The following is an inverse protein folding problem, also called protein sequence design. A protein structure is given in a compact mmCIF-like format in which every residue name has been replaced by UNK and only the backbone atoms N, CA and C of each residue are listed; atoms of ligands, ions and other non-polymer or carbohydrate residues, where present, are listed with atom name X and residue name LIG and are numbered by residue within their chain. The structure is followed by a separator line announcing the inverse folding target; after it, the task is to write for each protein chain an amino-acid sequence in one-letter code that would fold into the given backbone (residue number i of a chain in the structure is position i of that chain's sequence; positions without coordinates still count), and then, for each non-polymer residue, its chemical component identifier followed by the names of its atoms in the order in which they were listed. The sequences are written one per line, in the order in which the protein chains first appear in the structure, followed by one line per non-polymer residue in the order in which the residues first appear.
data_IF_649121642708
#
_entry.id   IF_649121642708
#
_cell.length_a   1.000
_cell.length_b   1.000
_cell.length_c   1.000
_cell.angle_alpha   90.00
_cell.angle_beta   90.00
_cell.angle_gamma   90.00
#
_symmetry.space_group_name_H-M   'P 1'
#
loop_
_entity.id
_entity.type
_entity.pdbx_description
1 polymer ?
#
# COMPACT_ATOMS: atom_id res chain seq x y z
N UNK A 1 18.83 23.67 -8.05
CA UNK A 1 17.86 23.35 -6.71
C UNK A 1 18.35 22.63 -6.32
N UNK A 2 18.37 22.64 -4.97
CA UNK A 2 18.07 21.56 -4.28
C UNK A 2 17.02 20.48 -4.27
N UNK A 3 17.26 19.42 -3.68
CA UNK A 3 15.95 18.62 -4.17
C UNK A 3 15.09 18.42 -3.16
N UNK A 4 15.25 19.54 -1.92
CA UNK A 4 14.60 19.58 -1.43
C UNK A 4 13.72 21.30 -1.37
N UNK A 5 14.26 22.07 -1.98
CA UNK A 5 13.55 23.02 -2.72
C UNK A 5 12.22 22.37 -3.70
N UNK A 6 13.04 21.87 -4.30
CA UNK A 6 11.53 21.30 -5.45
C UNK A 6 10.28 20.71 -4.79
N UNK A 7 11.22 19.66 -3.81
CA UNK A 7 9.97 19.53 -2.90
C UNK A 7 9.32 19.94 -2.50
N UNK A 8 9.56 21.39 -1.82
CA UNK A 8 8.80 22.36 -1.08
C UNK A 8 8.08 22.83 -2.08
N UNK A 9 8.50 23.47 -3.09
CA UNK A 9 7.85 24.04 -4.30
C UNK A 9 6.13 23.32 -4.91
N UNK A 10 6.50 22.29 -4.97
CA UNK A 10 5.60 21.07 -4.90
C UNK A 10 4.43 20.87 -3.69
N UNK A 11 4.82 21.06 -2.74
CA UNK A 11 4.04 21.29 -1.81
C UNK A 11 3.63 21.92 -1.60
N UNK A 12 4.05 23.49 -1.67
CA UNK A 12 3.15 24.56 -1.94
C UNK A 12 2.19 24.49 -2.40
N UNK A 13 2.57 24.59 -3.82
CA UNK A 13 1.75 24.57 -4.81
C UNK A 13 0.51 23.70 -4.91
N UNK A 14 0.48 22.41 -4.26
CA UNK A 14 -0.65 21.68 -4.18
C UNK A 14 -1.24 22.18 -2.79
N UNK A 15 -0.88 22.65 -1.68
CA UNK A 15 -1.44 23.40 -0.53
C UNK A 15 -2.52 24.51 -0.66
N UNK A 16 -2.47 25.43 -1.61
CA UNK A 16 -3.09 26.64 -1.91
C UNK A 16 -4.84 26.32 -1.89
N UNK A 17 -5.61 25.12 -1.23
CA UNK A 17 -6.71 25.21 -1.43
C UNK A 17 -7.31 23.93 -0.33
N UNK A 18 -6.50 23.93 0.66
CA UNK A 18 -7.14 22.94 1.29
C UNK A 18 -6.64 22.54 2.94
N UNK A 19 -7.81 23.19 3.26
CA UNK A 19 -7.63 23.16 5.02
C UNK A 19 -7.72 22.24 5.92
N UNK A 20 -7.97 21.32 5.23
CA UNK A 20 -8.32 19.64 5.65
C UNK A 20 -7.54 18.73 5.45
N UNK A 21 -6.45 18.41 4.92
CA UNK A 21 -5.40 18.37 4.54
C UNK A 21 -4.05 17.93 4.70
N UNK A 22 -3.26 17.16 4.81
CA UNK A 22 -1.71 17.17 5.39
C UNK A 22 -1.10 16.65 3.91
N UNK A 23 0.24 16.53 4.09
CA UNK A 23 0.92 15.66 2.74
C UNK A 23 1.79 15.12 3.85
N UNK A 24 2.16 13.82 4.06
CA UNK A 24 3.01 13.20 4.13
C UNK A 24 3.89 12.54 3.07
N UNK A 25 5.05 12.75 3.76
CA UNK A 25 6.56 12.29 2.73
C UNK A 25 7.30 10.56 2.93
N UNK A 26 7.38 10.35 2.25
CA UNK A 26 7.89 8.75 2.87
C UNK A 26 9.56 8.52 2.18
N UNK A 27 10.11 8.79 2.72
CA UNK A 27 11.69 8.34 2.03
C UNK A 27 11.79 6.90 1.78
N UNK A 28 12.20 6.82 0.62
CA UNK A 28 12.31 5.28 -0.09
C UNK A 28 14.28 4.98 0.21
N UNK A 29 14.93 5.52 0.54
CA UNK A 29 16.40 5.00 0.63
C UNK A 29 16.57 3.82 1.36
N UNK A 30 17.34 2.96 0.39
CA UNK A 30 18.04 1.55 0.84
C UNK A 30 19.99 2.30 0.52
N UNK A 31 20.32 2.06 2.10
CA UNK A 31 21.48 2.55 2.36
C UNK A 31 22.88 1.45 1.32
N UNK A 32 21.62 0.25 0.95
CA UNK A 32 23.04 -0.88 0.50
C UNK A 32 23.17 -0.77 -1.11
N UNK A 33 22.61 0.29 -1.83
CA UNK A 33 23.16 0.36 -2.83
C UNK A 33 23.64 2.07 -3.60
N UNK A 34 23.99 2.85 -2.87
CA UNK A 34 24.86 4.07 -3.24
C UNK A 34 26.30 3.88 -4.15
N UNK A 35 25.80 3.81 -5.63
CA UNK A 35 27.34 4.34 -6.67
C UNK A 35 27.20 5.40 -6.15
N UNK A 36 28.62 6.37 -5.80
CA UNK A 36 28.33 8.05 -5.39
C UNK A 36 28.33 9.20 -6.66
N UNK A 37 27.40 8.32 -7.37
CA UNK A 37 27.43 9.60 -9.09
C UNK A 37 26.35 9.42 -9.56
N UNK A 38 24.77 9.37 -8.44
CA UNK A 38 23.90 10.12 -8.96
C UNK A 38 22.59 10.04 -8.01
N UNK A 39 22.98 11.04 -6.55
CA UNK A 39 21.83 10.64 -5.84
C UNK A 39 20.48 11.60 -5.92
N UNK A 40 19.52 10.96 -6.13
CA UNK A 40 18.24 11.30 -6.43
C UNK A 40 18.06 10.97 -5.38
N UNK A 41 17.46 11.54 -4.56
CA UNK A 41 16.77 11.45 -3.79
C UNK A 41 15.33 10.79 -3.71
N UNK A 42 14.59 9.73 -3.38
CA UNK A 42 13.31 8.71 -3.95
C UNK A 42 12.18 8.83 -2.81
N UNK A 43 11.19 9.42 -2.65
CA UNK A 43 10.13 9.60 -1.87
C UNK A 43 9.31 9.33 -2.17
N UNK A 44 8.31 9.40 -1.64
CA UNK A 44 6.80 9.30 -1.93
C UNK A 44 6.14 10.67 -1.34
N UNK A 45 5.02 11.45 -1.64
CA UNK A 45 4.44 12.23 -1.05
C UNK A 45 3.15 11.93 -1.30
N UNK A 46 2.02 11.63 -0.22
CA UNK A 46 0.98 11.09 -0.14
C UNK A 46 0.31 12.43 0.61
N UNK A 47 -0.88 12.91 0.19
CA UNK A 47 -2.12 14.01 0.64
C UNK A 47 -3.40 13.41 1.49
N UNK A 48 -3.17 13.71 1.98
CA UNK A 48 -4.01 12.96 3.38
C UNK A 48 -5.60 13.76 4.30
N UNK A 49 -6.56 13.33 4.63
CA UNK A 49 -7.40 13.92 5.17
C UNK A 49 -6.85 14.05 6.77
N UNK A 50 -7.24 15.02 7.43
CA UNK A 50 -6.53 15.37 8.94
C UNK A 50 -7.31 14.40 9.43
N UNK A 51 -8.54 13.86 9.52
CA UNK A 51 -9.69 13.12 10.20
C UNK A 51 -9.68 11.89 9.60
N UNK A 52 -9.42 10.66 10.88
CA UNK A 52 -9.75 9.58 10.02
C UNK A 52 -10.95 9.08 9.39
N UNK A 53 -12.09 9.86 9.99
CA UNK A 53 -13.57 9.80 8.65
C UNK A 53 -13.82 10.85 8.42
N UNK A 54 -14.07 11.27 7.16
CA UNK A 54 -14.59 12.22 6.45
C UNK A 54 -15.58 12.09 5.27
N UNK A 55 -16.08 12.89 4.94
CA UNK A 55 -16.93 12.65 3.93
C UNK A 55 -18.13 11.69 4.05
N UNK A 56 -18.24 10.89 5.27
CA UNK A 56 -18.67 9.79 5.38
C UNK A 56 -17.64 8.37 5.02
N UNK A 57 -16.38 8.77 4.54
CA UNK A 57 -15.96 7.13 4.25
C UNK A 57 -14.47 7.69 4.82
N UNK A 58 -13.93 6.38 5.50
CA UNK A 58 -12.71 6.01 5.88
C UNK A 58 -11.18 5.99 4.95
N UNK A 59 -11.27 6.27 3.49
CA UNK A 59 -10.33 5.56 2.27
C UNK A 59 -9.94 6.98 2.31
N UNK A 60 -10.27 8.52 3.26
CA UNK A 60 -9.25 9.72 3.09
C UNK A 60 -8.13 9.94 3.62
N UNK A 61 -7.96 8.64 4.61
CA UNK A 61 -6.62 9.03 5.31
C UNK A 61 -5.47 7.53 5.06
N UNK A 62 -4.34 7.58 5.65
CA UNK A 62 -3.80 5.99 5.40
C UNK A 62 -4.04 5.39 6.96
N UNK A 63 -4.27 4.08 6.69
CA UNK A 63 -4.70 3.40 7.75
C UNK A 63 -3.09 2.39 8.29
N UNK A 64 -2.89 1.97 9.46
CA UNK A 64 -1.40 1.50 9.94
C UNK A 64 -1.18 -0.07 9.21
N UNK A 65 -2.02 -0.66 8.68
CA UNK A 65 -1.97 -1.82 8.23
C UNK A 65 -1.55 -1.43 6.55
N UNK A 66 -1.54 -0.34 5.63
CA UNK A 66 -1.06 0.50 4.65
C UNK A 66 0.31 1.02 4.76
N UNK A 67 0.64 1.32 6.11
CA UNK A 67 1.99 1.29 6.24
C UNK A 67 3.07 -0.13 6.49
N UNK A 68 2.38 -0.76 7.33
CA UNK A 68 3.12 -1.98 7.18
C UNK A 68 3.02 -2.85 6.13
N UNK A 69 2.18 -2.68 5.16
CA UNK A 69 2.25 -3.74 3.61
C UNK A 69 3.12 -2.74 2.62
N UNK A 70 2.95 -1.51 3.12
CA UNK A 70 3.86 -0.63 1.88
C UNK A 70 5.75 -0.99 2.30
N UNK A 71 5.71 -0.82 3.42
CA UNK A 71 7.42 -1.48 3.77
C UNK A 71 7.21 -3.34 3.50
N UNK A 72 6.62 -3.80 3.31
CA UNK A 72 6.66 -5.02 3.60
C UNK A 72 6.85 -5.49 1.60
N UNK A 73 5.99 -5.00 1.05
CA UNK A 73 5.98 -4.95 -0.27
C UNK A 73 7.58 -4.16 -0.59
N UNK A 74 7.99 -2.92 -0.34
CA UNK A 74 9.21 -2.54 -0.66
C UNK A 74 10.28 -3.42 -0.17
N UNK A 75 10.24 -3.95 0.94
CA UNK A 75 11.38 -5.16 1.21
C UNK A 75 11.42 -6.34 0.44
N UNK A 76 10.43 -6.62 0.49
CA UNK A 76 10.30 -7.94 -0.65
C UNK A 76 10.37 -7.28 -2.15
N UNK A 77 10.35 -6.68 -2.70
CA UNK A 77 10.66 -6.04 -4.35
C UNK A 77 12.44 -5.87 -3.90
N UNK A 78 12.73 -5.20 -2.87
CA UNK A 78 14.27 -4.77 -3.30
C UNK A 78 14.90 -6.05 -2.93
N UNK A 79 14.64 -7.05 -2.09
CA UNK A 79 15.39 -8.23 -1.51
C UNK A 79 14.91 -9.73 -2.26
N UNK A 80 13.97 -9.17 -2.96
CA UNK A 80 13.55 -10.30 -4.02
C UNK A 80 12.42 -11.65 -2.91
N UNK A 81 12.15 -11.27 -1.85
CA UNK A 81 11.28 -11.94 -1.07
C UNK A 81 10.52 -12.68 -1.58
N UNK A 82 9.61 -11.56 -2.27
CA UNK A 82 8.52 -12.45 -3.28
C UNK A 82 8.64 -12.27 -4.95
N UNK A 83 9.89 -13.33 -5.21
CA UNK A 83 9.98 -13.38 -6.91
C UNK A 83 8.87 -13.19 -7.71
N UNK A 84 7.56 -13.45 -7.08
CA UNK A 84 6.47 -13.34 -8.15
C UNK A 84 6.09 -11.89 -8.43
N UNK A 85 6.31 -11.10 -7.06
CA UNK A 85 5.95 -9.69 -7.43
C UNK A 85 6.83 -8.84 -8.13
N UNK A 86 8.22 -8.80 -8.26
CA UNK A 86 9.20 -8.54 -9.36
C UNK A 86 8.73 -8.69 -10.75
N UNK A 87 8.01 -10.15 -10.66
CA UNK A 87 7.79 -10.16 -12.23
C UNK A 87 6.22 -10.42 -12.89
N UNK A 88 5.47 -9.15 -12.14
CA UNK A 88 4.03 -8.98 -12.16
C UNK A 88 4.09 -7.75 -13.23
N UNK A 89 2.88 -8.20 -13.72
CA UNK A 89 2.34 -7.70 -15.67
C UNK A 89 1.16 -6.69 -14.99
N UNK A 90 0.41 -7.41 -14.01
CA UNK A 90 -0.72 -6.52 -13.37
C UNK A 90 -0.99 -6.73 -12.19
N UNK A 91 -0.85 -5.29 -11.35
CA UNK A 91 -1.35 -4.98 -10.08
C UNK A 91 -2.53 -4.62 -9.52
N UNK A 92 -3.54 -4.88 -9.13
CA UNK A 92 -4.75 -4.22 -8.27
C UNK A 92 -4.81 -4.44 -6.73
N UNK A 93 -4.94 -2.98 -6.28
CA UNK A 93 -5.31 -2.30 -5.03
C UNK A 93 -6.89 -2.15 -4.89
N UNK A 94 -6.99 -3.31 -4.21
CA UNK A 94 -8.46 -3.44 -3.34
C UNK A 94 -8.70 -2.33 -2.47
N UNK A 95 -9.53 -1.40 -2.14
CA UNK A 95 -9.40 -0.47 -1.27
C UNK A 95 -8.45 0.49 -1.13
N UNK A 96 -8.20 1.23 -2.02
CA UNK A 96 -6.68 1.94 -1.82
C UNK A 96 -6.58 2.77 -0.87
N UNK A 97 -7.43 3.82 -0.57
CA UNK A 97 -8.03 4.57 0.36
C UNK A 97 -6.85 5.85 -0.33
N UNK A 98 -5.74 6.74 0.29
CA UNK A 98 -5.01 7.34 -0.50
C UNK A 98 -3.95 6.92 -1.05
N UNK A 99 -4.05 5.64 -1.48
CA UNK A 99 -2.67 4.93 -2.38
C UNK A 99 -1.66 4.56 -2.25
N UNK A 100 -1.24 4.53 -0.76
CA UNK A 100 0.69 4.59 -0.52
C UNK A 100 0.76 3.06 -0.86
N UNK A 101 0.34 2.80 -0.84
CA UNK A 101 0.67 0.91 -1.05
C UNK A 101 0.97 0.67 -2.71
N UNK A 102 0.05 1.12 -3.33
CA UNK A 102 -0.14 0.80 -4.82
C UNK A 102 0.78 2.16 -5.28
N UNK A 103 1.02 3.57 -5.01
CA UNK A 103 2.11 4.47 -5.49
C UNK A 103 3.44 3.82 -5.05
N UNK A 104 3.80 3.46 -3.75
CA UNK A 104 4.99 2.63 -3.63
C UNK A 104 5.66 1.75 -4.31
N UNK A 105 4.76 1.33 -5.09
CA UNK A 105 4.84 -0.53 -5.93
C UNK A 105 4.68 0.29 -7.40
N UNK A 106 3.97 1.36 -7.78
CA UNK A 106 4.55 2.39 -9.03
C UNK A 106 6.20 2.53 -9.05
N UNK A 107 6.31 3.42 -7.73
CA UNK A 107 7.85 3.51 -7.87
C UNK A 107 8.90 3.03 -7.90
N UNK A 108 8.56 2.07 -7.40
CA UNK A 108 9.72 0.56 -7.43
C UNK A 108 9.55 0.02 -9.02
N UNK A 109 8.48 -0.47 -9.20
CA UNK A 109 8.80 -0.70 -11.10
C UNK A 109 9.30 0.76 -11.80
N UNK A 110 9.35 1.84 -11.55
CA UNK A 110 9.23 2.96 -12.25
C UNK A 110 10.95 3.08 -12.37
N UNK A 111 11.61 3.01 -10.81
CA UNK A 111 12.71 2.76 -11.03
C UNK A 111 13.71 1.26 -11.67
N UNK A 112 13.29 0.01 -11.56
CA UNK A 112 13.49 -0.65 -12.14
C UNK A 112 13.15 -1.09 -13.49
N UNK A 113 13.50 -0.03 -14.41
CA UNK A 113 12.92 -0.16 -16.26
C UNK A 113 13.12 -1.08 -17.41
N UNK A 114 12.32 -2.16 -16.73
CA UNK A 114 13.11 -4.19 -17.67
C UNK A 114 11.74 -4.32 -17.90
N UNK A 115 10.32 -3.82 -17.35
CA UNK A 115 9.51 -4.52 -17.53
C UNK A 115 8.09 -2.81 -17.71
N UNK A 116 6.99 -3.60 -18.59
CA UNK A 116 5.79 -2.88 -18.81
C UNK A 116 4.93 -3.34 -17.58
N UNK A 117 4.33 -2.32 -17.10
CA UNK A 117 3.59 -2.84 -15.59
C UNK A 117 1.93 -1.74 -15.87
N UNK A 118 1.28 -2.59 -15.31
CA UNK A 118 0.03 -1.81 -15.49
C UNK A 118 -0.61 -1.74 -13.66
N UNK A 119 -0.44 -0.61 -12.90
CA UNK A 119 -1.40 -0.54 -11.96
C UNK A 119 -2.41 -0.25 -11.67
N UNK A 120 -3.33 -0.62 -11.17
CA UNK A 120 -4.87 -0.41 -11.07
C UNK A 120 -5.51 0.38 -9.31
N UNK A 121 -5.56 1.32 -8.96
CA UNK A 121 -5.70 1.76 -7.90
C UNK A 121 -7.25 1.58 -7.30
N UNK A 122 -8.20 0.67 -6.51
CA UNK A 122 -9.35 0.90 -7.07
C UNK A 122 -10.20 1.15 -5.49
N UNK A 123 -11.34 2.08 -5.51
CA UNK A 123 -12.14 2.09 -4.34
C UNK A 123 -13.85 2.42 -5.05
N UNK A 124 -14.41 2.51 -4.16
CA UNK A 124 -15.88 2.86 -4.24
C UNK A 124 -16.19 4.16 -3.97
N UNK A 125 -15.34 5.19 -3.41
CA UNK A 125 -16.15 6.49 -2.87
C UNK A 125 -15.50 7.16 -3.99
N UNK A 126 -15.90 8.14 -4.73
CA UNK A 126 -15.44 8.69 -5.35
C UNK A 126 -14.53 10.27 -4.81
N UNK A 127 -14.77 10.30 -3.53
CA UNK A 127 -14.11 11.70 -2.87
C UNK A 127 -12.57 10.77 -2.57
N UNK A 128 -12.15 9.39 -2.15
CA UNK A 128 -11.65 8.54 -1.86
C UNK A 128 -10.88 8.89 -3.72
N UNK A 129 -11.51 8.12 -5.27
CA UNK A 129 -11.16 8.26 -6.13
C UNK A 129 -9.97 9.62 -6.58
N UNK A 130 -11.10 10.68 -6.33
CA UNK A 130 -10.54 12.33 -6.58
C UNK A 130 -9.27 12.40 -5.38
N UNK A 131 -9.57 11.99 -4.51
CA UNK A 131 -7.53 11.98 -3.35
C UNK A 131 -6.66 10.84 -4.04
N UNK A 132 -7.01 9.89 -4.46
CA UNK A 132 -6.08 8.97 -5.29
C UNK A 132 -5.53 9.58 -6.39
N UNK A 133 -6.43 9.98 -7.37
CA UNK A 133 -6.12 10.48 -8.54
C UNK A 133 -4.96 12.15 -8.06
N UNK A 134 -5.28 12.63 -7.23
CA UNK A 134 -3.94 13.82 -6.92
C UNK A 134 -2.76 12.93 -6.37
N UNK A 135 -3.22 12.03 -5.50
CA UNK A 135 -2.04 11.22 -4.96
C UNK A 135 -1.20 10.63 -6.22
N UNK A 136 -1.32 9.60 -7.25
CA UNK A 136 -0.46 9.70 -8.37
C UNK A 136 -0.14 10.73 -8.65
N UNK A 137 -1.02 12.03 -9.25
CA UNK A 137 -0.09 13.04 -9.82
C UNK A 137 0.46 13.61 -8.99
N UNK A 138 0.48 13.64 -7.65
CA UNK A 138 1.89 14.33 -6.55
C UNK A 138 2.99 13.49 -6.98
N UNK A 139 3.24 12.07 -7.10
CA UNK A 139 4.35 11.75 -7.34
C UNK A 139 4.62 11.29 -8.86
N UNK A 140 3.51 11.19 -9.51
CA UNK A 140 3.95 11.05 -11.14
C UNK A 140 3.88 11.87 -12.00
N UNK A 141 3.41 13.01 -11.60
CA UNK A 141 2.69 14.34 -12.86
C UNK A 141 1.44 13.97 -13.27
N UNK A 142 1.21 14.68 -14.32
CA UNK A 142 -0.05 14.82 -15.10
C UNK A 142 -0.08 14.01 -16.10
N UNK A 143 0.88 13.25 -16.35
CA UNK A 143 1.60 12.51 -17.60
C UNK A 143 2.44 11.09 -17.81
N UNK A 144 1.88 10.15 -17.15
CA UNK A 144 2.83 8.80 -16.63
C UNK A 144 2.07 7.90 -17.34
N UNK A 145 2.02 7.81 -18.67
CA UNK A 145 2.19 6.86 -19.88
C UNK A 145 3.68 7.08 -20.20
N UNK A 146 4.69 6.82 -19.41
CA UNK A 146 6.07 6.30 -19.64
C UNK A 146 5.63 4.78 -20.12
N UNK A 147 6.47 4.65 -21.20
CA UNK A 147 6.26 3.36 -22.33
C UNK A 147 6.25 1.95 -21.38
N UNK A 148 6.72 1.99 -20.60
CA UNK A 148 6.82 0.93 -19.41
C UNK A 148 5.85 0.80 -17.75
N UNK A 149 5.13 2.29 -17.79
CA UNK A 149 4.72 1.81 -16.16
C UNK A 149 3.14 3.25 -16.51
N UNK A 150 2.21 2.10 -16.14
CA UNK A 150 0.64 2.23 -16.43
C UNK A 150 0.01 2.54 -15.09
N UNK A 151 -0.28 3.83 -14.18
CA UNK A 151 -0.79 3.62 -12.82
C UNK A 151 -2.44 4.74 -13.51
N UNK A 152 -3.39 3.62 -12.61
CA UNK A 152 -4.50 4.32 -13.32
C UNK A 152 -5.66 4.08 -11.57
N UNK A 153 -6.73 4.94 -11.25
CA UNK A 153 -7.20 5.38 -10.37
C UNK A 153 -8.87 4.24 -10.83
N UNK A 154 -9.53 3.52 -10.25
CA UNK A 154 -10.83 2.81 -11.08
C UNK A 154 -11.80 2.68 -9.87
N UNK A 155 -13.08 3.13 -10.42
CA UNK A 155 -14.08 2.77 -8.97
C UNK A 155 -14.80 1.28 -9.62
N UNK A 156 -14.89 0.72 -7.98
CA UNK A 156 -14.84 -0.92 -7.90
C UNK A 156 -15.75 -0.88 -6.57
N UNK A 157 -16.73 -1.13 -6.33
CA UNK A 157 -17.69 -1.60 -5.65
C UNK A 157 -17.87 -2.88 -5.49
N UNK A 158 -17.31 -3.44 -4.13
CA UNK A 158 -17.46 -5.03 -3.91
C UNK A 158 -18.70 -5.67 -3.97
N UNK A 159 -20.31 -5.09 -3.48
CA UNK A 159 -21.11 -5.40 -3.83
C UNK A 159 -21.62 -4.96 -5.31
N UNK A 160 -21.07 -4.76 -5.98
CA UNK A 160 -21.95 -4.24 -7.86
C UNK A 160 -20.77 -4.47 -8.24
N UNK A 161 -20.12 -5.54 -8.40
CA UNK A 161 -19.01 -5.52 -9.59
C UNK A 161 -19.28 -6.71 -10.92
N UNK A 162 -19.19 -6.71 -12.02
CA UNK A 162 -19.56 -7.85 -12.77
C UNK A 162 -18.01 -8.74 -13.45
N UNK A 163 -18.15 -9.69 -12.90
CA UNK A 163 -17.06 -10.58 -12.74
C UNK A 163 -16.58 -10.27 -14.62
N UNK A 164 -16.63 -10.73 -15.11
CA UNK A 164 -15.91 -10.11 -16.72
C UNK A 164 -15.56 -9.64 -16.92
N UNK A 165 -15.67 -8.13 -16.17
CA UNK A 165 -15.44 -6.50 -16.68
C UNK A 165 -13.54 -6.31 -15.33
N UNK A 166 -13.56 -7.33 -14.39
CA UNK A 166 -12.86 -7.15 -13.77
C UNK A 166 -11.26 -6.99 -14.20
N UNK A 167 -10.36 -6.18 -14.19
CA UNK A 167 -9.12 -6.12 -15.02
C UNK A 167 -8.40 -7.65 -14.65
N UNK A 168 -7.62 -7.57 -15.72
CA UNK A 168 -6.23 -8.83 -14.99
C UNK A 168 -5.68 -8.00 -14.08
N UNK A 169 -5.16 -9.62 -13.07
CA UNK A 169 -4.69 -9.27 -11.83
C UNK A 169 -3.88 -10.12 -11.46
N UNK A 170 -2.39 -10.01 -11.93
CA UNK A 170 -1.44 -11.14 -11.58
C UNK A 170 -1.03 -10.94 -9.21
N UNK A 171 -0.78 -10.21 -9.12
CA UNK A 171 -0.74 -9.83 -7.76
C UNK A 171 -1.95 -8.49 -7.24
N UNK A 172 -2.90 -9.13 -6.56
CA UNK A 172 -3.74 -8.35 -5.52
C UNK A 172 -3.16 -7.32 -4.48
N UNK A 173 -3.50 -6.25 -3.95
CA UNK A 173 -2.89 -6.17 -2.45
C UNK A 173 -4.12 -5.35 -1.93
N UNK A 174 -4.27 -5.70 -0.99
CA UNK A 174 -5.24 -4.09 0.02
C UNK A 174 -4.25 -4.28 1.34
N UNK A 175 -5.26 -2.99 2.19
CA UNK A 175 -4.17 -3.01 3.22
C UNK A 175 -5.66 -2.41 4.19
N UNK A 176 -5.99 -3.23 5.47
CA UNK A 176 -6.77 -2.55 6.25
C UNK A 176 -8.54 -2.33 5.47
N UNK A 177 -8.56 -3.57 4.60
CA UNK A 177 -9.98 -4.29 4.52
C UNK A 177 -10.61 -5.09 4.97
N UNK A 178 -10.16 -5.66 6.62
CA UNK A 178 -11.00 -6.60 7.33
C UNK A 178 -11.20 -5.88 8.07
N UNK A 179 -12.85 -5.30 8.29
CA UNK A 179 -12.61 -4.23 9.29
C UNK A 179 -14.83 -4.42 9.44
N UNK A 180 -15.23 -4.59 8.48
CA UNK A 180 -16.91 -4.94 9.11
C UNK A 180 -17.73 -6.38 7.88
N UNK A 181 -18.08 -7.11 8.76
CA UNK A 181 -18.41 -8.41 8.57
C UNK A 181 -19.34 -8.41 7.63
N UNK A 182 -20.56 -7.12 7.52
CA UNK A 182 -21.33 -7.13 6.14
C UNK A 182 -20.50 -7.02 4.78
N UNK A 183 -19.41 -6.61 4.87
CA UNK A 183 -18.38 -6.95 3.87
C UNK A 183 -18.14 -8.28 3.11
N UNK A 184 -17.64 -8.99 4.04
CA UNK A 184 -17.14 -10.34 3.71
C UNK A 184 -17.71 -11.06 2.79
N UNK A 185 -19.21 -11.13 2.74
CA UNK A 185 -19.39 -11.95 1.65
C UNK A 185 -19.17 -11.58 0.39
N UNK A 186 -19.01 -10.43 -0.23
CA UNK A 186 -18.89 -9.33 -1.67
C UNK A 186 -17.37 -9.47 -1.66
N UNK A 187 -16.98 -9.24 -0.89
CA UNK A 187 -15.12 -9.11 -0.69
C UNK A 187 -14.91 -10.57 -1.47
N UNK A 188 -15.26 -11.48 -0.45
CA UNK A 188 -14.77 -13.02 -0.95
C UNK A 188 -15.15 -13.25 -1.96
N UNK A 189 -16.44 -13.07 -2.68
CA UNK A 189 -16.42 -13.35 -3.66
C UNK A 189 -15.34 -12.45 -4.66
N UNK A 190 -15.57 -11.45 -4.94
CA UNK A 190 -14.63 -10.50 -5.38
C UNK A 190 -13.03 -11.34 -5.53
N UNK A 191 -12.70 -11.38 -4.55
CA UNK A 191 -11.28 -12.08 -4.61
C UNK A 191 -11.30 -13.20 -5.28
N UNK A 192 -12.36 -14.39 -4.97
CA UNK A 192 -12.18 -15.49 -5.69
C UNK A 192 -12.43 -15.91 -7.58
N UNK A 193 -13.11 -13.68 -7.85
CA UNK A 193 -13.39 -14.15 -9.09
C UNK A 193 -11.89 -13.38 -9.85
N UNK A 194 -11.17 -12.49 -8.81
CA UNK A 194 -9.81 -11.90 -9.28
C UNK A 194 -8.76 -13.39 -9.23
N UNK A 195 -9.23 -13.98 -8.09
CA UNK A 195 -8.36 -15.03 -8.37
C UNK A 195 -8.29 -16.36 -8.99
N UNK A 196 -10.01 -16.55 -9.54
CA UNK A 196 -9.70 -17.10 -10.72
C UNK A 196 -9.23 -17.01 -12.14
N UNK A 197 -9.19 -15.70 -12.12
CA UNK A 197 -8.97 -14.80 -13.53
C UNK A 197 -8.02 -15.51 -14.38
N UNK A 198 -8.03 -15.86 -15.40
CA UNK A 198 -6.91 -16.82 -16.69
C UNK A 198 -6.60 -15.98 -17.32
N UNK A 199 -7.34 -14.85 -17.52
CA UNK A 199 -5.81 -13.40 -18.01
C UNK A 199 -5.01 -12.81 -17.39
N UNK A 200 -4.46 -13.08 -15.85
CA UNK A 200 -3.19 -13.20 -15.75
C UNK A 200 -2.38 -13.95 -16.42
N UNK A 201 -0.96 -13.54 -16.62
CA UNK A 201 0.29 -13.46 -16.91
C UNK A 201 0.93 -14.63 -15.90
N UNK A 202 0.28 -14.67 -15.27
CA UNK A 202 0.55 -16.51 -13.76
C UNK A 202 0.02 -17.70 -13.92
N UNK A 203 -1.53 -17.00 -14.59
CA UNK A 203 -2.08 -18.24 -14.57
C UNK A 203 -2.19 -19.10 -13.07
N UNK A 204 -1.62 -18.38 -12.20
CA UNK A 204 -2.10 -18.32 -10.42
C UNK A 204 -1.70 -16.71 -9.86
N UNK A 205 -3.33 -16.19 -10.19
CA UNK A 205 -2.84 -14.67 -9.17
C UNK A 205 -2.59 -15.08 -7.76
N UNK A 206 -2.21 -14.02 -7.31
CA UNK A 206 -1.89 -13.74 -5.61
C UNK A 206 -2.55 -12.86 -4.94
N UNK A 207 -3.40 -12.80 -4.21
CA UNK A 207 -3.71 -11.89 -2.92
C UNK A 207 -2.63 -11.37 -1.51
N UNK A 208 -2.36 -9.99 -1.80
CA UNK A 208 -1.38 -10.09 -0.05
C UNK A 208 -2.34 -8.73 0.06
N UNK A 209 -3.12 -9.43 1.39
CA UNK A 209 -3.79 -8.50 2.37
C UNK A 209 -2.82 -8.43 3.53
N UNK A 210 -3.17 -7.12 4.10
CA UNK A 210 -2.77 -6.64 5.25
C UNK A 210 -3.66 -5.98 6.30
N UNK A 211 -3.53 -6.52 7.19
CA UNK A 211 -5.27 -5.90 8.11
C UNK A 211 -4.49 -5.39 9.58
N UNK A 212 -4.71 -4.60 10.41
CA UNK A 212 -4.20 -4.40 11.85
C UNK A 212 -5.80 -4.95 12.72
N UNK A 213 -5.15 -5.76 13.29
CA UNK A 213 -6.23 -7.19 13.88
C UNK A 213 -6.82 -6.03 15.48
N UNK A 214 -7.60 -5.65 15.21
CA UNK A 214 -8.72 -4.29 16.39
C UNK A 214 -9.41 -5.41 16.66
N UNK A 215 -11.00 -6.46 16.01
CA UNK A 215 -11.07 -7.73 16.76
C UNK A 215 -10.58 -8.66 15.98
N UNK A 216 -9.92 -9.76 17.21
CA UNK A 216 -9.59 -11.43 16.78
C UNK A 216 -10.55 -12.11 16.09
N UNK A 217 -12.29 -11.45 16.50
CA UNK A 217 -13.17 -12.51 15.71
C UNK A 217 -13.79 -11.97 14.93
N UNK A 218 -13.01 -10.57 14.45
CA UNK A 218 -13.66 -10.23 12.87
C UNK A 218 -12.97 -10.88 12.26
N UNK A 219 -11.45 -10.60 12.44
CA UNK A 219 -10.34 -11.77 11.73
C UNK A 219 -10.71 -13.16 11.16
N UNK A 220 -11.26 -14.02 12.52
CA UNK A 220 -11.27 -15.44 12.48
C UNK A 220 -12.54 -15.86 11.32
N UNK A 221 -13.19 -14.64 11.29
CA UNK A 221 -15.00 -14.93 10.79
C UNK A 221 -14.33 -14.87 9.32
N UNK A 222 -13.54 -13.68 8.76
CA UNK A 222 -12.74 -13.39 7.45
C UNK A 222 -12.33 -15.47 6.80
N UNK A 223 -11.32 -15.23 8.02
CA UNK A 223 -10.55 -16.24 7.52
C UNK A 223 -11.38 -17.76 7.19
N UNK A 224 -12.53 -18.01 8.29
CA UNK A 224 -13.25 -19.48 7.96
C UNK A 224 -14.08 -18.89 6.72
N UNK A 225 -14.82 -18.10 6.88
CA UNK A 225 -15.43 -17.52 4.94
C UNK A 225 -14.45 -17.55 3.50
N UNK A 226 -12.87 -17.42 3.67
CA UNK A 226 -12.35 -17.13 2.87
C UNK A 226 -11.70 -18.84 2.61
N UNK A 227 -11.95 -19.24 3.89
CA UNK A 227 -11.45 -20.74 3.49
C UNK A 227 -12.39 -21.72 2.97
N UNK A 228 -13.74 -21.67 3.32
CA UNK A 228 -15.07 -22.05 2.90
C UNK A 228 -14.98 -21.81 1.55
N UNK A 229 -14.53 -20.59 0.67
CA UNK A 229 -14.63 -20.66 -1.21
C UNK A 229 -13.25 -21.20 -1.38
N UNK A 230 -12.44 -21.82 -0.88
CA UNK A 230 -11.19 -22.33 -1.52
C UNK A 230 -9.93 -21.51 -1.81
N UNK A 231 -10.34 -20.80 -0.86
CA UNK A 231 -9.41 -19.75 -0.87
C UNK A 231 -8.07 -20.01 -0.10
N UNK A 232 -6.97 -20.14 -0.10
CA UNK A 232 -6.12 -20.90 0.68
C UNK A 232 -5.34 -19.72 1.56
N UNK A 233 -4.43 -19.77 2.59
CA UNK A 233 -3.64 -19.30 2.94
C UNK A 233 -2.08 -19.70 2.38
N UNK A 234 -1.33 -19.12 1.49
CA UNK A 234 0.40 -19.32 1.73
C UNK A 234 0.92 -19.28 2.38
N UNK A 235 0.94 -18.01 3.10
CA UNK A 235 2.01 -17.89 3.87
C UNK A 235 1.66 -16.68 4.62
N UNK A 236 1.66 -16.10 5.55
CA UNK A 236 1.46 -14.86 6.43
C UNK A 236 2.98 -14.48 7.29
N UNK A 237 2.50 -13.39 8.15
CA UNK A 237 3.23 -12.96 8.75
C UNK A 237 2.78 -12.01 9.64
N UNK A 238 3.56 -11.41 11.31
CA UNK A 238 3.11 -10.67 12.01
C UNK A 238 4.28 -9.77 11.81
N UNK A 239 3.82 -8.50 11.97
CA UNK A 239 4.73 -7.61 12.10
C UNK A 239 4.31 -7.30 13.48
N UNK A 240 5.65 -6.80 14.01
CA UNK A 240 5.77 -5.84 15.46
C UNK A 240 6.72 -5.02 15.23
N UNK A 241 6.49 -3.91 15.47
CA UNK A 241 7.10 -2.69 15.72
C UNK A 241 6.85 -1.51 15.15
N UNK A 242 7.45 -0.24 14.54
CA UNK A 242 7.07 1.11 13.84
C UNK A 242 7.38 0.43 12.81
N UNK A 243 6.85 1.10 11.81
CA UNK A 243 6.80 1.33 10.59
C UNK A 243 6.72 2.38 9.92
N UNK A 244 7.48 2.48 8.74
CA UNK A 244 7.33 3.65 7.68
C UNK A 244 7.40 4.87 8.67
N UNK A 245 8.80 5.76 8.73
CA UNK A 245 8.66 6.61 9.34
C UNK A 245 8.27 7.87 8.62
N UNK A 246 7.07 8.69 8.63
CA UNK A 246 6.85 9.50 7.86
C UNK A 246 7.00 10.90 8.40
N UNK A 247 7.42 11.45 7.69
CA UNK A 247 7.17 13.58 7.97
C UNK A 247 5.87 14.11 7.37
N UNK A 248 5.38 14.66 8.25
CA UNK A 248 4.32 15.25 8.30
C UNK A 248 4.12 16.61 8.61
N UNK A 249 3.52 16.79 6.96
CA UNK A 249 3.19 18.42 6.85
C UNK A 249 2.31 18.97 7.10
N UNK A 250 2.17 20.29 8.08
CA UNK A 250 0.20 20.16 8.35
C UNK A 250 0.26 21.28 7.16
N UNK A 251 -1.46 21.21 6.69
CA UNK A 251 -1.58 22.51 5.70
C UNK A 251 -1.36 23.89 6.31
N UNK A 252 -0.63 24.36 7.32
CA UNK A 252 -0.68 25.74 7.84
C UNK A 252 0.50 25.91 7.83
N UNK A 253 1.16 27.17 6.68
CA UNK A 253 2.32 28.01 6.59
C UNK A 253 3.64 27.86 7.99
N UNK A 254 4.33 26.70 8.09
CA UNK A 254 5.58 26.34 8.10
C UNK A 254 6.62 27.30 7.67
N UNK A 255 7.84 28.66 7.68
CA UNK A 255 8.15 28.73 6.66
C UNK A 255 9.39 28.78 6.22
N UNK A 256 9.69 28.34 4.92
CA UNK A 256 10.81 27.53 4.11
C UNK A 256 11.89 27.16 5.29
N UNK A 257 12.07 28.41 6.04
CA UNK A 257 13.63 28.42 6.77
C UNK A 257 13.36 27.51 8.19
N UNK A 258 12.31 26.75 8.65
CA UNK A 258 12.14 25.44 9.46
C UNK A 258 12.20 24.16 8.75
N UNK A 259 11.31 24.40 7.59
CA UNK A 259 11.05 23.27 6.73
C UNK A 259 12.31 22.51 5.89
N UNK A 260 12.94 23.32 5.52
CA UNK A 260 14.42 22.62 4.41
C UNK A 260 15.68 21.88 5.39
N UNK A 261 15.99 22.77 6.91
CA UNK A 261 16.55 21.68 7.29
C UNK A 261 15.92 20.10 7.94
N UNK A 262 14.29 20.23 8.12
CA UNK A 262 13.27 19.24 8.96
C UNK A 262 13.89 18.42 7.88
N UNK A 263 14.02 18.39 6.71
CA UNK A 263 13.92 17.54 5.24
C UNK A 263 15.22 17.21 4.91
N UNK A 264 16.55 17.87 5.01
CA UNK A 264 17.94 17.73 4.91
C UNK A 264 18.47 16.52 6.50
N UNK A 265 17.42 16.78 7.65
CA UNK A 265 17.56 15.71 8.34
C UNK A 265 17.07 14.64 8.16
N UNK A 266 15.78 14.71 7.74
CA UNK A 266 14.95 13.40 7.53
C UNK A 266 15.97 12.64 6.66
N UNK A 267 16.41 13.13 5.47
CA UNK A 267 17.11 12.26 4.36
C UNK A 267 18.41 11.62 5.39
N UNK A 268 18.86 12.31 5.90
CA UNK A 268 20.34 11.84 6.07
C UNK A 268 19.99 10.69 7.26
N UNK A 269 19.13 10.14 8.00
CA UNK A 269 18.88 9.50 8.98
C UNK A 269 18.46 8.07 9.17
N UNK A 270 18.10 7.84 7.80
CA UNK A 270 17.25 6.59 7.83
C UNK A 270 18.43 5.37 7.57
N UNK A 271 17.88 3.96 8.27
CA UNK A 271 18.83 2.98 8.32
C UNK A 271 17.72 1.50 8.66
N UNK A 272 17.48 0.99 7.80
CA UNK A 272 16.17 -0.01 7.15
C UNK A 272 16.92 -1.54 8.10
N UNK A 273 18.00 -1.54 8.74
CA UNK A 273 18.19 -2.58 9.45
C UNK A 273 17.44 -2.87 10.49
N UNK A 274 17.01 -2.20 10.79
CA UNK A 274 15.90 -2.45 12.58
C UNK A 274 14.31 -2.23 12.49
N UNK A 275 13.83 -2.66 11.17
CA UNK A 275 12.88 -3.41 10.82
C UNK A 275 12.58 -5.09 11.18
N UNK A 276 12.39 -5.24 11.32
CA UNK A 276 12.51 -7.62 11.84
C UNK A 276 11.12 -7.42 11.30
N UNK A 277 11.25 -8.45 10.37
CA UNK A 277 9.52 -9.69 9.68
C UNK A 277 10.00 -10.71 10.36
N UNK A 278 9.23 -11.05 11.49
CA UNK A 278 9.26 -12.75 11.99
C UNK A 278 8.14 -13.72 11.02
N UNK A 279 8.76 -14.51 10.11
CA UNK A 279 7.71 -15.34 10.01
C UNK A 279 6.75 -16.17 10.42
N UNK A 280 5.23 -16.53 10.93
CA UNK A 280 4.65 -16.96 11.43
C UNK A 280 4.08 -18.44 11.45
N UNK A 281 4.48 -18.64 10.34
CA UNK A 281 4.01 -20.10 9.80
C UNK A 281 4.86 -21.38 9.27
N UNK A 282 4.75 -22.49 9.60
CA UNK A 282 5.42 -23.55 8.92
C UNK A 282 4.31 -24.81 8.77
N UNK A 283 4.19 -25.49 7.45
CA UNK A 283 3.28 -25.78 6.98
C UNK A 283 2.55 -27.45 7.81
N UNK A 284 3.30 -27.00 8.81
CA UNK A 284 3.27 -28.53 10.22
C UNK A 284 2.48 -28.42 11.34
N UNK A 285 2.28 -27.57 11.37
CA UNK A 285 1.83 -27.01 13.04
C UNK A 285 -0.01 -26.84 13.16
N UNK A 286 -0.41 -27.66 14.22
CA UNK A 286 -2.30 -27.36 13.95
C UNK A 286 -1.55 -26.30 14.70
N UNK A 287 -3.24 -25.67 14.27
CA UNK A 287 -3.87 -24.08 15.32
C UNK A 287 -4.61 -24.57 16.35
N UNK A 288 -3.64 -24.01 17.04
CA UNK A 288 -3.72 -23.45 18.47
C UNK A 288 -3.57 -22.07 18.80
N UNK A 289 -4.66 -21.09 18.90
CA UNK A 289 -4.57 -19.91 19.35
C UNK A 289 -4.73 -19.47 20.75
N UNK A 290 -3.48 -19.39 21.02
CA UNK A 290 -2.96 -18.84 22.57
C UNK A 290 -2.01 -17.55 22.41
N UNK A 291 -2.38 -16.37 22.47
CA UNK A 291 -2.17 -15.08 22.36
C UNK A 291 -1.55 -14.63 23.69
N UNK A 292 -0.62 -13.99 24.46
CA UNK A 292 -0.54 -13.43 25.49
C UNK A 292 -0.69 -11.72 24.81
N UNK A 293 -1.50 -10.93 25.64
CA UNK A 293 -1.56 -9.66 25.39
C UNK A 293 -0.45 -9.01 26.25
N UNK A 294 0.92 -8.54 25.53
CA UNK A 294 1.99 -7.63 26.43
C UNK A 294 2.49 -6.65 25.50
N UNK A 295 1.87 -5.21 25.21
CA UNK A 295 2.95 -4.07 24.37
C UNK A 295 1.52 -3.38 23.64
N UNK A 296 1.54 -1.96 23.78
CA UNK A 296 0.28 -1.25 23.39
C UNK A 296 0.73 -0.72 21.90
N UNK A 297 1.79 -1.88 21.34
CA UNK A 297 1.43 -1.86 19.61
C UNK A 297 0.40 -2.17 18.83
N UNK A 298 -0.02 -1.46 18.25
CA UNK A 298 -1.16 -2.39 17.48
C UNK A 298 -0.37 -3.76 16.64
N UNK A 299 -1.50 -4.62 16.19
CA UNK A 299 -1.09 -6.06 15.74
C UNK A 299 -1.40 -5.85 14.40
N UNK A 300 0.05 -6.17 13.43
CA UNK A 300 -0.67 -6.89 11.98
C UNK A 300 -0.18 -7.53 11.42
N UNK A 301 -1.31 -7.94 10.65
CA UNK A 301 -1.01 -9.05 10.22
C UNK A 301 -0.78 -9.38 8.47
N UNK A 302 -0.17 -9.90 7.77
CA UNK A 302 -0.03 -9.90 6.33
C UNK A 302 -0.34 -11.50 6.21
N UNK A 303 -1.53 -11.90 5.09
CA UNK A 303 -1.28 -12.97 4.77
C UNK A 303 -1.26 -12.79 3.28
N UNK A 304 -0.73 -14.08 2.27
CA UNK A 304 -0.24 -13.96 0.95
C UNK A 304 -1.83 -15.39 0.81
N UNK A 305 -2.60 -15.28 -0.18
CA UNK A 305 -3.88 -16.04 -0.62
C UNK A 305 -3.56 -16.65 -2.06
N UNK A 306 -4.35 -17.87 -2.12
CA UNK A 306 -4.13 -18.17 -3.95
C UNK A 306 -5.87 -18.83 -3.92
N UNK A 307 -6.40 -19.28 -5.20
CA UNK A 307 -6.82 -19.87 -5.13
C UNK A 307 -6.88 -21.29 -5.77
N UNK A 308 -6.31 -22.52 -5.05
CA UNK A 308 -5.68 -23.83 -6.13
C UNK A 308 -7.12 -24.99 -5.13
#
# INVERSE_FOLDING_TARGET
MDPSDILYQNICLSMESEQEYFFSIFPLNFKQFSSPSNEQINYLVICQNIQNISKGTTGLCCWQASFALADFLFLSFSTNLLPYLSNAKYILELGAGCGLVGILLANQFYLNKNKEIKLILSDSDNFVLELLNKNIKLNFGNEIIEDNLIIESKYLDWNNFIPNDLPPADVIVASDIIYDPELFPSLINLLKCLLSNNQSFFNCPIAIIACTIRNPETLNLFLELIASKGIKILQSWELRGEYLNELIFPSKQQKEEELIPKLNSFFNLKDFSKTNFEPLFSPNLPLNYGYSLTNNLEKIVIFEFCLK
#
